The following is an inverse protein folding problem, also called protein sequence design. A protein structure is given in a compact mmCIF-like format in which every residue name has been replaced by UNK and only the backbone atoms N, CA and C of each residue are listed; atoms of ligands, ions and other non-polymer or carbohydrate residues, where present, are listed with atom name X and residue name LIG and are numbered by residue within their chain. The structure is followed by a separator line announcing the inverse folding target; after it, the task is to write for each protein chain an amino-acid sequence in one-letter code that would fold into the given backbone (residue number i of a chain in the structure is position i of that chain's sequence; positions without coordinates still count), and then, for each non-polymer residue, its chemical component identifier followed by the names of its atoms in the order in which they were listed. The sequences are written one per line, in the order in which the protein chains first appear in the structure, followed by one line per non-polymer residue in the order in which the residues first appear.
data_IF_983288299790
#
_entry.id   IF_983288299790
#
_cell.length_a   1.000
_cell.length_b   1.000
_cell.length_c   1.000
_cell.angle_alpha   90.00
_cell.angle_beta   90.00
_cell.angle_gamma   90.00
#
_symmetry.space_group_name_H-M   'P 1'
#
loop_
_entity.id
_entity.type
_entity.pdbx_description
1 polymer ?
#
# COMPACT_ATOMS: atom_id res chain seq x y z
N UNK A 1 -0.71 -17.53 -7.82
CA UNK A 1 -1.79 -16.64 -6.69
C UNK A 1 -2.97 -15.73 -7.72
N UNK A 2 -4.25 -16.67 -7.19
CA UNK A 2 -5.52 -15.69 -7.34
C UNK A 2 -5.94 -14.76 -5.81
N UNK A 3 -6.87 -13.98 -6.01
CA UNK A 3 -7.35 -13.26 -5.15
C UNK A 3 -7.96 -14.14 -4.23
N UNK A 4 -8.53 -15.45 -3.72
CA UNK A 4 -8.68 -16.30 -3.35
C UNK A 4 -7.76 -16.85 -2.37
N UNK A 5 -7.01 -17.27 -3.04
CA UNK A 5 -5.56 -17.90 -2.02
C UNK A 5 -5.23 -16.80 -1.40
N UNK A 6 -5.04 -15.89 -2.40
CA UNK A 6 -4.55 -15.36 -1.51
C UNK A 6 -5.09 -14.57 -0.09
N UNK A 7 -6.26 -14.32 -0.14
CA UNK A 7 -7.30 -13.86 1.18
C UNK A 7 -7.14 -15.35 2.23
N UNK A 8 -6.90 -15.85 1.85
CA UNK A 8 -7.10 -17.27 3.07
C UNK A 8 -5.68 -16.90 3.42
N UNK A 9 -4.40 -16.53 3.08
CA UNK A 9 -3.10 -16.11 3.61
C UNK A 9 -2.96 -14.83 4.61
N UNK A 10 -3.70 -13.86 4.36
CA UNK A 10 -3.68 -12.38 4.72
C UNK A 10 -4.89 -12.31 5.47
N UNK A 11 -5.54 -12.57 5.25
CA UNK A 11 -6.43 -12.32 6.37
C UNK A 11 -6.62 -13.56 7.55
N UNK A 12 -6.41 -13.00 9.10
CA UNK A 12 -6.69 -13.41 10.08
C UNK A 12 -8.24 -13.45 10.90
N UNK A 13 -8.86 -14.44 11.07
CA UNK A 13 -9.56 -14.41 11.48
C UNK A 13 -9.84 -14.21 12.85
N UNK A 14 -8.71 -14.40 13.81
CA UNK A 14 -8.76 -14.22 14.76
C UNK A 14 -7.19 -13.57 15.29
N UNK A 15 -7.00 -12.77 16.60
CA UNK A 15 -5.92 -12.85 17.16
C UNK A 15 -4.64 -13.58 16.86
N UNK A 16 -2.98 -13.01 16.93
CA UNK A 16 -1.97 -13.76 16.38
C UNK A 16 -1.17 -13.43 17.57
N UNK A 17 -1.25 -14.39 18.37
CA UNK A 17 -0.07 -14.86 19.58
C UNK A 17 1.11 -14.82 18.97
N UNK A 18 2.32 -14.65 20.02
CA UNK A 18 4.00 -14.27 19.76
C UNK A 18 4.35 -15.73 18.83
N UNK A 19 3.70 -16.87 19.45
CA UNK A 19 4.04 -17.95 18.64
C UNK A 19 3.61 -18.21 17.35
N UNK A 20 2.34 -17.24 17.44
CA UNK A 20 1.87 -17.63 15.42
C UNK A 20 2.54 -16.68 14.50
N UNK A 21 2.87 -15.91 15.34
CA UNK A 21 3.34 -14.71 14.11
C UNK A 21 4.33 -14.72 13.07
N UNK A 22 5.22 -15.41 13.71
CA UNK A 22 6.35 -16.33 12.56
C UNK A 22 5.30 -17.06 11.32
N UNK A 23 5.07 -18.08 11.79
CA UNK A 23 4.12 -18.94 10.66
C UNK A 23 2.96 -17.76 9.87
N UNK A 24 2.92 -17.04 10.73
CA UNK A 24 1.38 -15.99 9.70
C UNK A 24 2.24 -15.65 8.62
N UNK A 25 3.42 -14.64 9.22
CA UNK A 25 4.49 -13.88 8.42
C UNK A 25 4.83 -14.27 7.23
N UNK A 26 5.49 -15.79 7.56
CA UNK A 26 6.38 -16.43 6.47
C UNK A 26 4.76 -16.88 5.59
N UNK A 27 3.70 -17.21 5.94
CA UNK A 27 2.86 -17.81 4.76
C UNK A 27 2.27 -16.12 3.93
N UNK A 28 2.25 -15.38 4.40
CA UNK A 28 1.82 -13.71 3.95
C UNK A 28 3.14 -13.77 2.71
N UNK A 29 4.64 -13.90 3.70
CA UNK A 29 5.38 -13.59 2.46
C UNK A 29 5.62 -14.61 1.18
N UNK A 30 5.35 -15.99 1.33
CA UNK A 30 5.48 -16.76 0.31
C UNK A 30 4.43 -16.70 -0.70
N UNK A 31 3.18 -15.82 -0.28
CA UNK A 31 1.92 -15.09 -0.89
C UNK A 31 2.24 -13.78 -1.76
N UNK A 32 3.15 -13.33 -1.18
CA UNK A 32 3.64 -12.24 -1.57
C UNK A 32 4.55 -12.51 -2.94
N UNK A 33 5.34 -13.65 -2.82
CA UNK A 33 6.11 -14.05 -3.76
C UNK A 33 5.60 -14.61 -5.18
N UNK A 34 4.36 -15.22 -4.92
CA UNK A 34 3.78 -15.74 -5.64
C UNK A 34 2.80 -14.60 -6.53
N UNK A 35 2.24 -13.47 -5.77
CA UNK A 35 1.72 -12.10 -6.34
C UNK A 35 3.12 -11.39 -7.12
N UNK A 36 4.37 -10.98 -6.69
CA UNK A 36 5.72 -10.61 -7.36
C UNK A 36 6.19 -11.58 -8.66
N UNK A 37 5.77 -12.91 -8.70
CA UNK A 37 5.89 -13.51 -9.99
C UNK A 37 4.79 -13.04 -10.92
N UNK A 38 3.31 -12.93 -10.91
CA UNK A 38 2.52 -12.45 -11.98
C UNK A 38 3.01 -11.73 -12.40
N UNK A 39 3.88 -10.55 -12.03
CA UNK A 39 4.65 -8.95 -12.79
C UNK A 39 5.15 -9.72 -14.11
N UNK A 40 5.87 -10.68 -13.51
CA UNK A 40 7.14 -11.37 -14.44
C UNK A 40 6.26 -12.26 -15.42
N UNK A 41 5.04 -12.61 -15.12
CA UNK A 41 4.08 -13.79 -15.93
C UNK A 41 3.42 -12.39 -16.88
N UNK A 42 3.60 -11.36 -16.88
CA UNK A 42 2.88 -10.73 -17.84
C UNK A 42 1.44 -9.91 -17.34
N UNK A 43 1.41 -10.28 -15.99
CA UNK A 43 -0.26 -9.83 -15.15
C UNK A 43 0.49 -8.90 -14.33
N UNK A 44 1.04 -7.85 -14.45
CA UNK A 44 1.22 -6.79 -13.74
C UNK A 44 0.26 -5.91 -12.79
N UNK A 45 -1.24 -5.70 -13.80
CA UNK A 45 -2.47 -5.24 -13.00
C UNK A 45 -3.06 -5.88 -12.49
N UNK A 46 -3.18 -7.59 -12.46
CA UNK A 46 -3.18 -8.14 -11.45
C UNK A 46 -2.99 -7.97 -9.96
N UNK A 47 -1.33 -8.33 -10.03
CA UNK A 47 -0.28 -8.03 -8.95
C UNK A 47 -0.63 -6.73 -8.63
N UNK A 48 -1.08 -5.40 -9.41
CA UNK A 48 -1.53 -4.42 -8.37
C UNK A 48 -2.49 -4.42 -7.39
N UNK A 49 -3.54 -5.07 -7.77
CA UNK A 49 -5.02 -5.44 -7.09
C UNK A 49 -4.91 -6.16 -6.00
N UNK A 50 -3.59 -7.20 -6.26
CA UNK A 50 -3.41 -7.89 -5.48
C UNK A 50 -2.69 -7.81 -4.06
N UNK A 51 -1.93 -6.87 -4.36
CA UNK A 51 -1.02 -6.13 -3.44
C UNK A 51 -1.83 -5.10 -2.64
N UNK A 52 -2.50 -4.63 -3.59
CA UNK A 52 -3.50 -3.33 -2.78
C UNK A 52 -4.16 -4.08 -1.67
N UNK A 53 -4.96 -5.31 -2.39
CA UNK A 53 -5.42 -6.31 -1.17
C UNK A 53 -4.85 -6.69 0.17
N UNK A 54 -3.74 -7.43 0.35
CA UNK A 54 -3.33 -7.74 0.62
C UNK A 54 -2.48 -7.18 1.60
N UNK A 55 -2.39 -5.38 1.28
CA UNK A 55 -1.79 -4.19 2.26
C UNK A 55 -3.03 -4.17 2.95
N UNK A 56 -4.66 -4.16 2.47
CA UNK A 56 -5.34 -3.55 3.29
C UNK A 56 -6.41 -4.81 4.35
N UNK A 57 -5.96 -6.46 3.71
CA UNK A 57 -5.84 -7.08 4.72
C UNK A 57 -4.73 -7.28 6.35
N UNK A 58 -3.33 -6.97 5.79
CA UNK A 58 -2.52 -6.72 6.95
C UNK A 58 -2.99 -5.78 7.62
N UNK A 59 -3.23 -4.27 7.30
CA UNK A 59 -3.69 -3.47 8.16
C UNK A 59 -4.56 -4.29 9.03
N UNK A 60 -5.36 -4.56 8.88
CA UNK A 60 -6.41 -4.76 9.95
C UNK A 60 -6.26 -6.00 10.70
N UNK A 61 -4.78 -6.52 10.76
CA UNK A 61 -4.49 -7.83 11.67
C UNK A 61 -4.19 -7.36 13.00
N UNK A 62 -4.90 -8.11 13.60
CA UNK A 62 -4.15 -7.91 15.48
C UNK A 62 -3.37 -8.88 16.23
N UNK A 63 -1.95 -8.63 15.74
CA UNK A 63 -0.75 -9.20 16.28
C UNK A 63 0.18 -8.82 17.05
N UNK A 64 0.36 -9.72 17.85
CA UNK A 64 1.58 -9.46 19.08
C UNK A 64 3.33 -9.16 18.38
N UNK A 65 3.46 -8.31 17.03
CA UNK A 65 4.15 -8.16 16.74
C UNK A 65 5.59 -7.32 17.49
N UNK A 66 5.93 -7.30 18.42
CA UNK A 66 7.04 -6.69 18.90
C UNK A 66 8.17 -6.13 18.57
N UNK A 67 8.48 -7.05 17.58
CA UNK A 67 9.36 -6.90 16.42
C UNK A 67 9.54 -6.33 15.41
N UNK A 68 8.21 -5.91 15.26
CA UNK A 68 7.87 -5.12 13.80
C UNK A 68 7.98 -5.83 12.78
N UNK A 69 8.07 -7.30 12.57
CA UNK A 69 8.46 -8.19 11.23
C UNK A 69 6.81 -7.63 10.22
N UNK A 70 5.76 -7.04 10.76
CA UNK A 70 4.70 -7.09 10.00
C UNK A 70 5.08 -5.95 8.76
N UNK A 71 5.96 -4.93 9.45
CA UNK A 71 5.90 -3.49 9.28
C UNK A 71 7.03 -4.09 7.63
N UNK A 72 7.82 -4.99 8.17
CA UNK A 72 8.92 -5.39 7.19
C UNK A 72 8.23 -6.39 6.05
N UNK A 73 7.02 -6.34 6.20
CA UNK A 73 5.93 -7.04 5.16
C UNK A 73 5.68 -6.37 4.24
N UNK A 74 4.40 -5.28 5.07
CA UNK A 74 3.78 -4.18 4.41
C UNK A 74 5.21 -3.72 3.67
N UNK A 75 5.88 -3.11 4.01
CA UNK A 75 7.42 -2.74 3.25
C UNK A 75 7.60 -3.41 1.61
N UNK A 76 7.63 -5.10 2.11
CA UNK A 76 7.64 -5.26 0.94
C UNK A 76 6.46 -5.74 -0.04
N UNK A 77 5.54 -5.47 0.66
CA UNK A 77 4.08 -5.23 0.10
C UNK A 77 4.21 -3.91 -1.02
N UNK A 78 4.42 -3.18 -0.37
CA UNK A 78 5.21 -1.57 -0.83
C UNK A 78 5.63 -1.58 -2.22
N UNK A 79 6.89 -2.77 -1.92
CA UNK A 79 7.63 -2.72 -3.24
C UNK A 79 7.59 -3.63 -4.31
N UNK A 80 6.30 -4.68 -4.06
CA UNK A 80 6.00 -5.21 -5.32
C UNK A 80 5.02 -4.36 -5.70
N UNK A 81 4.05 -3.58 -5.37
CA UNK A 81 3.03 -2.65 -5.57
C UNK A 81 4.06 -1.65 -6.90
N UNK A 82 4.66 -1.30 -6.25
CA UNK A 82 5.39 -0.39 -6.96
C UNK A 82 6.12 -0.75 -8.35
N UNK A 83 6.92 -1.94 -8.20
CA UNK A 83 7.29 -3.04 -9.44
C UNK A 83 6.03 -3.16 -10.52
N UNK A 84 4.73 -3.48 -9.88
CA UNK A 84 3.53 -4.02 -10.69
C UNK A 84 3.12 -2.51 -11.28
N UNK A 85 3.03 -1.75 -10.87
CA UNK A 85 2.88 0.01 -11.53
C UNK A 85 3.76 0.29 -12.40
N UNK A 86 4.84 -0.52 -12.12
CA UNK A 86 5.62 0.52 -13.13
C UNK A 86 6.23 -0.43 -14.40
N UNK A 87 5.55 -1.78 -14.08
CA UNK A 87 5.32 -2.76 -15.39
C UNK A 87 4.06 -2.65 -16.08
N UNK A 88 2.69 -2.11 -15.47
CA UNK A 88 1.69 -2.38 -15.92
C UNK A 88 0.94 -0.95 -16.66
N UNK A 89 -0.05 -0.96 -16.17
CA UNK A 89 -0.51 0.61 -16.63
C UNK A 89 -1.96 1.17 -15.81
N UNK A 90 -1.81 1.56 -14.67
CA UNK A 90 -2.60 1.53 -13.50
C UNK A 90 -3.51 2.96 -14.51
N UNK A 91 -4.61 3.40 -14.09
CA UNK A 91 -4.98 4.31 -14.04
C UNK A 91 -4.68 5.69 -13.21
N UNK A 92 -3.50 6.01 -13.49
CA UNK A 92 -3.13 7.18 -12.80
C UNK A 92 -3.92 8.07 -11.91
N UNK A 93 -4.97 8.76 -12.25
CA UNK A 93 -6.22 8.81 -11.16
C UNK A 93 -6.87 7.99 -10.35
N UNK A 94 -7.04 6.74 -11.12
CA UNK A 94 -7.46 5.46 -9.54
C UNK A 94 -6.46 4.93 -8.82
N UNK A 95 -4.74 5.36 -9.71
CA UNK A 95 -3.74 4.95 -8.56
C UNK A 95 -3.94 5.79 -7.55
N UNK A 96 -3.28 7.05 -8.28
CA UNK A 96 -3.65 8.30 -6.71
C UNK A 96 -4.86 8.18 -5.90
N UNK A 97 -6.07 7.86 -5.99
CA UNK A 97 -6.73 7.81 -5.29
C UNK A 97 -6.66 6.65 -4.01
N UNK A 98 -6.47 5.24 -4.85
CA UNK A 98 -5.11 4.04 -3.75
C UNK A 98 -4.64 4.27 -3.34
N UNK A 99 -3.60 5.17 -3.75
CA UNK A 99 -2.73 5.18 -2.53
C UNK A 99 -2.77 6.65 -1.82
N UNK A 100 -3.84 7.60 -1.58
CA UNK A 100 -4.07 8.69 -0.76
C UNK A 100 -4.66 7.87 0.37
N UNK A 101 -5.93 6.94 -0.38
CA UNK A 101 -6.65 6.21 0.53
C UNK A 101 -6.00 5.54 2.03
N UNK A 102 -5.11 4.19 0.97
CA UNK A 102 -4.48 3.61 2.01
C UNK A 102 -3.61 4.08 3.02
N UNK A 103 -3.20 5.30 2.51
CA UNK A 103 -1.90 6.52 3.81
C UNK A 103 -2.58 6.93 4.72
N UNK A 104 -3.98 7.22 4.32
CA UNK A 104 -4.56 8.20 5.52
C UNK A 104 -5.02 7.22 6.46
N UNK A 105 -5.54 5.30 5.70
CA UNK A 105 -6.32 4.40 6.27
C UNK A 105 -5.27 3.70 7.14
N UNK A 106 -3.81 3.84 7.07
CA UNK A 106 -3.16 3.07 8.04
C UNK A 106 -2.48 3.15 9.08
N UNK A 107 -2.60 2.20 9.84
CA UNK A 107 -2.20 2.45 11.18
C UNK A 107 -0.10 2.21 11.21
N UNK A 108 0.17 1.21 10.16
CA UNK A 108 1.81 1.23 10.08
C UNK A 108 2.37 2.33 9.07
N UNK A 109 1.32 3.00 8.60
CA UNK A 109 2.06 4.25 8.15
C UNK A 109 2.57 3.90 5.94
N UNK A 110 1.53 2.79 5.31
CA UNK A 110 1.81 2.81 4.47
C UNK A 110 1.63 3.75 3.58
N UNK A 111 2.57 3.84 1.94
CA UNK A 111 2.38 4.66 0.90
C UNK A 111 2.57 6.19 1.44
N UNK A 112 2.97 6.13 2.65
CA UNK A 112 3.74 8.22 3.54
C UNK A 112 4.62 8.39 2.76
N UNK A 113 5.24 7.60 2.31
CA UNK A 113 6.56 7.63 1.26
C UNK A 113 6.57 7.33 -0.27
N UNK A 114 5.54 6.85 -0.96
CA UNK A 114 4.87 6.82 -2.33
C UNK A 114 5.87 7.82 -3.11
N UNK A 115 5.48 9.05 -3.04
CA UNK A 115 6.46 10.44 -3.52
C UNK A 115 7.86 10.44 -3.05
N UNK A 116 9.04 10.50 -4.03
CA UNK A 116 8.48 10.86 -5.79
C UNK A 116 8.07 9.30 -6.21
N UNK A 117 8.42 8.17 -6.05
CA UNK A 117 8.63 7.49 -6.67
C UNK A 117 7.33 6.82 -7.45
N UNK A 118 6.69 7.30 -7.20
CA UNK A 118 5.21 6.65 -8.37
C UNK A 118 5.37 7.87 -8.87
N UNK A 119 5.95 8.94 -8.99
CA UNK A 119 5.37 10.20 -9.73
C UNK A 119 5.97 10.34 -11.35
N UNK A 120 6.45 9.47 -11.84
CA UNK A 120 6.72 9.23 -13.31
C UNK A 120 5.15 8.28 -13.86
N UNK A 121 4.75 7.46 -12.69
CA UNK A 121 4.11 6.20 -13.03
C UNK A 121 2.56 7.31 -13.15
N UNK A 122 2.32 7.78 -12.39
CA UNK A 122 0.74 9.35 -11.62
C UNK A 122 1.16 10.29 -13.21
N UNK A 123 2.00 10.53 -13.43
CA UNK A 123 2.53 11.71 -14.37
C UNK A 123 1.44 12.67 -13.85
N UNK A 124 1.11 13.79 -15.00
CA UNK A 124 0.27 14.86 -14.37
C UNK A 124 -0.79 14.98 -14.31
N UNK A 125 -1.66 13.97 -14.65
CA UNK A 125 -3.30 14.09 -14.22
C UNK A 125 -3.10 12.80 -12.85
N UNK A 126 -2.70 11.57 -12.68
CA UNK A 126 -2.38 11.14 -11.30
C UNK A 126 -1.94 12.14 -9.82
N UNK A 127 -1.02 13.10 -10.67
CA UNK A 127 -0.90 13.86 -9.64
C UNK A 127 -1.61 15.35 -9.09
N UNK A 128 -2.21 15.52 -10.19
CA UNK A 128 -3.21 16.66 -9.86
C UNK A 128 -4.50 16.00 -9.48
N UNK A 129 -4.86 14.79 -9.83
CA UNK A 129 -5.52 14.23 -8.62
C UNK A 129 -5.17 13.60 -7.31
N UNK A 130 -4.33 13.34 -6.79
CA UNK A 130 -3.16 13.48 -5.56
C UNK A 130 -3.70 14.30 -4.93
N UNK A 131 -3.44 15.58 -5.73
CA UNK A 131 -3.38 16.99 -4.85
C UNK A 131 -5.26 17.14 -4.03
N UNK A 132 -6.05 17.03 -5.43
CA UNK A 132 -7.23 17.37 -5.48
C UNK A 132 -7.66 16.41 -3.59
N UNK A 133 -7.21 15.58 -3.91
CA UNK A 133 -7.70 14.14 -2.54
C UNK A 133 -7.07 14.66 -1.34
N UNK A 134 -5.86 15.29 -1.70
CA UNK A 134 -5.46 16.23 0.13
C UNK A 134 -6.24 17.06 0.66
N UNK A 135 -5.96 18.34 -0.94
CA UNK A 135 -7.00 19.50 -0.09
C UNK A 135 -8.37 19.13 0.02
N UNK A 136 -8.99 17.90 -0.19
CA UNK A 136 -10.50 17.60 -0.16
C UNK A 136 -10.35 17.06 1.42
N UNK A 137 -9.29 16.07 1.87
CA UNK A 137 -9.52 15.62 2.91
C UNK A 137 -8.66 16.57 4.12
N UNK A 138 -8.11 17.27 4.00
CA UNK A 138 -7.66 18.25 4.55
C UNK A 138 -8.56 19.35 4.96
N UNK A 139 -9.90 19.61 3.96
CA UNK A 139 -11.20 20.34 4.51
C UNK A 139 -11.79 20.12 5.46
N UNK A 140 -12.00 18.89 5.72
CA UNK A 140 -12.62 17.80 6.14
C UNK A 140 -12.20 16.99 7.58
N UNK A 141 -10.96 16.94 7.88
CA UNK A 141 -10.52 16.13 8.99
C UNK A 141 -10.54 17.04 9.83
N UNK A 142 -10.94 16.27 11.07
CA UNK A 142 -10.82 16.86 12.69
C UNK A 142 -9.86 15.82 13.65
N UNK A 143 -9.07 15.11 12.45
CA UNK A 143 -8.23 13.80 13.49
C UNK A 143 -6.90 14.34 13.31
N UNK A 144 -6.30 14.85 14.32
CA UNK A 144 -4.85 15.47 14.51
C UNK A 144 -4.08 14.55 13.50
N UNK A 145 -3.82 13.04 14.15
CA UNK A 145 -3.54 11.57 13.37
C UNK A 145 -3.40 11.97 11.95
N UNK A 146 -4.31 12.27 11.39
CA UNK A 146 -4.84 12.31 9.63
C UNK A 146 -4.31 13.32 9.40
N UNK A 147 -4.20 14.74 10.05
CA UNK A 147 -3.65 15.88 9.52
C UNK A 147 -2.20 16.21 9.38
N UNK A 148 -1.45 15.39 10.58
CA UNK A 148 -0.44 14.82 10.53
C UNK A 148 0.29 14.24 8.94
N UNK A 149 -0.70 13.03 8.91
CA UNK A 149 -0.64 12.11 7.45
C UNK A 149 -0.37 12.78 5.85
N UNK A 150 -1.25 14.02 6.03
CA UNK A 150 -1.69 14.84 5.15
C UNK A 150 -0.96 15.82 4.71
N UNK A 151 -0.46 16.91 5.68
CA UNK A 151 0.90 17.44 5.86
C UNK A 151 2.15 16.37 5.41
N UNK A 152 2.66 15.46 5.76
CA UNK A 152 3.57 15.02 4.77
C UNK A 152 3.39 14.10 3.56
N UNK A 153 2.66 13.82 3.13
CA UNK A 153 1.85 13.60 1.58
C UNK A 153 2.08 15.12 1.01
N UNK A 154 1.39 16.31 1.38
CA UNK A 154 1.46 17.26 1.04
C UNK A 154 3.41 17.89 0.58
N UNK A 155 3.50 17.73 1.34
CA UNK A 155 5.49 17.77 2.00
C UNK A 155 6.23 16.76 0.32
N UNK A 156 5.77 15.44 0.47
CA UNK A 156 5.87 14.25 -0.35
C UNK A 156 5.76 15.28 -1.74
N UNK A 157 4.45 15.66 -2.21
CA UNK A 157 3.77 16.26 -3.27
C UNK A 157 4.98 17.01 -4.11
N UNK A 158 4.94 18.13 -3.23
CA UNK A 158 5.64 19.53 -3.25
C UNK A 158 7.21 19.31 -4.13
N UNK A 159 7.78 18.12 -3.29
CA UNK A 159 9.49 17.40 -3.67
C UNK A 159 8.89 16.81 -5.07
N UNK A 160 8.21 16.31 -5.41
CA UNK A 160 7.99 15.38 -6.71
C UNK A 160 7.25 16.12 -8.07
N UNK A 161 6.55 17.57 -7.73
CA UNK A 161 6.26 18.19 -8.74
C UNK A 161 7.33 19.09 -9.28
N UNK A 162 8.61 19.12 -8.66
CA UNK A 162 10.04 19.53 -8.82
C UNK A 162 10.84 19.03 -10.40
N UNK A 163 9.87 17.67 -10.81
CA UNK A 163 10.65 17.08 -11.90
C UNK A 163 9.43 17.21 -13.33
#
# INVERSE_FOLDING_TARGET
MDQARLREVVEADDYIDEDGVDAYLSGVREALREVERLIRAGSPNEAIALTEYAITALERVEIDDVDGALVDVLDRAQEIHLDACAAGTPDPAALAESLVTLALDSENGVFVEALPEYGQILGQDGLRRYRELLDREDAVTTSRQRRYVLDVLAERLVGASAY
#
